data_IF_009367438531
#
_entry.id   IF_009367438531
#
_cell.length_a   1.000
_cell.length_b   1.000
_cell.length_c   1.000
_cell.angle_alpha   90.00
_cell.angle_beta   90.00
_cell.angle_gamma   90.00
#
_symmetry.space_group_name_H-M   'P 1'
#
loop_
_entity.id
_entity.type
_entity.pdbx_description
1 polymer ?
#
# COMPACT_ATOMS: atom_id res chain seq x y z
N UNK A 1 6.91 -10.83 11.02
CA UNK A 1 5.58 -10.29 10.02
C UNK A 1 4.18 -11.19 10.71
N UNK A 2 3.50 -10.70 11.59
CA UNK A 2 2.81 -10.69 12.37
C UNK A 2 1.00 -9.81 12.70
N UNK A 3 1.16 -8.75 11.72
CA UNK A 3 0.81 -7.92 12.09
C UNK A 3 -0.74 -8.03 10.94
N UNK A 4 -2.12 -8.24 11.36
CA UNK A 4 -3.03 -8.79 10.52
C UNK A 4 -3.37 -7.90 9.40
N UNK A 5 -3.68 -7.71 8.66
CA UNK A 5 -4.48 -7.34 7.08
C UNK A 5 -6.04 -7.71 7.28
N UNK A 6 -6.49 -6.74 7.55
CA UNK A 6 -8.37 -7.01 7.53
C UNK A 6 -8.75 -5.86 6.28
N UNK A 7 -8.24 -4.94 5.75
CA UNK A 7 -9.12 -3.66 5.03
C UNK A 7 -8.07 -3.60 3.81
N UNK A 8 -8.57 -4.00 2.24
CA UNK A 8 -8.15 -3.52 1.40
C UNK A 8 -8.69 -1.77 0.87
N UNK A 9 -7.75 -1.10 0.41
CA UNK A 9 -7.82 0.37 -0.68
C UNK A 9 -7.18 0.43 -1.13
N UNK A 10 -7.46 0.72 -2.37
CA UNK A 10 -7.07 1.81 -3.84
C UNK A 10 -7.24 2.92 -3.96
N UNK A 11 -6.15 4.03 -4.35
CA UNK A 11 -6.64 5.18 -4.71
C UNK A 11 -4.38 5.36 -4.58
N UNK A 12 -4.61 6.62 -5.74
CA UNK A 12 -3.31 6.92 -6.06
C UNK A 12 -3.43 8.19 -5.44
N UNK A 13 -4.64 9.29 -4.87
CA UNK A 13 -4.38 10.64 -4.10
C UNK A 13 -4.42 10.09 -2.91
N UNK A 14 -3.01 10.91 -2.44
CA UNK A 14 -2.79 10.89 -1.21
C UNK A 14 -3.66 11.35 -0.43
N UNK A 15 -4.12 12.30 -0.55
CA UNK A 15 -4.56 13.08 0.57
C UNK A 15 -6.49 12.10 0.71
N UNK A 16 -6.95 11.74 -0.23
CA UNK A 16 -7.92 10.61 -0.62
C UNK A 16 -7.89 9.10 0.45
N UNK A 17 -6.45 8.77 0.49
CA UNK A 17 -5.91 7.73 1.46
C UNK A 17 -5.74 7.83 2.61
N UNK A 18 -5.18 9.18 3.24
CA UNK A 18 -5.16 9.65 4.54
C UNK A 18 -6.27 9.92 5.18
N UNK A 19 -7.05 10.44 4.09
CA UNK A 19 -8.73 10.69 4.88
C UNK A 19 -9.33 9.64 5.06
N UNK A 20 -9.36 8.91 4.10
CA UNK A 20 -10.44 7.31 4.03
C UNK A 20 -9.58 5.94 4.29
N UNK A 21 -8.56 5.75 4.39
CA UNK A 21 -8.08 4.95 4.36
C UNK A 21 -7.98 4.14 5.72
N UNK A 22 -8.39 3.13 6.21
CA UNK A 22 -8.13 2.70 7.71
C UNK A 22 -7.32 2.11 7.91
N UNK A 23 -6.39 1.61 9.36
CA UNK A 23 -5.14 0.83 9.90
C UNK A 23 -5.53 -0.27 9.35
N UNK A 24 -4.20 -1.26 9.39
CA UNK A 24 -4.69 -2.56 9.06
C UNK A 24 -5.24 -3.03 7.50
N UNK A 25 -4.38 -2.12 6.52
CA UNK A 25 -4.98 -1.81 5.35
C UNK A 25 -3.80 -2.47 4.43
N UNK A 26 -3.82 -3.02 3.49
CA UNK A 26 -2.98 -2.80 2.17
C UNK A 26 -3.46 -2.12 1.06
N UNK A 27 -2.53 -1.13 0.86
CA UNK A 27 -3.02 -0.02 -0.27
C UNK A 27 -2.54 -0.43 -1.33
N UNK A 28 -3.18 -0.70 -2.42
CA UNK A 28 -2.97 -0.61 -3.86
C UNK A 28 -2.83 0.50 -4.64
N UNK A 29 -1.56 0.88 -5.15
CA UNK A 29 -1.29 2.11 -5.96
C UNK A 29 -0.19 2.22 -6.82
N UNK A 30 0.15 2.73 -7.47
CA UNK A 30 1.14 3.49 -8.81
C UNK A 30 1.97 4.53 -8.51
N UNK A 31 1.83 4.76 -7.12
CA UNK A 31 2.75 5.80 -6.64
C UNK A 31 3.90 4.93 -5.81
N UNK A 32 5.33 5.72 -6.24
CA UNK A 32 6.19 4.42 -5.85
C UNK A 32 7.49 5.48 -4.71
N UNK A 33 7.22 6.68 -4.80
CA UNK A 33 7.86 7.80 -3.88
C UNK A 33 7.67 7.77 -2.41
N UNK A 34 9.19 8.20 -1.85
CA UNK A 34 9.14 7.85 -0.14
C UNK A 34 7.42 8.92 0.67
N UNK A 35 6.36 9.75 -0.29
CA UNK A 35 5.72 10.08 0.56
C UNK A 35 4.18 8.84 0.95
N UNK A 36 4.07 8.09 0.06
CA UNK A 36 3.24 6.87 0.41
C UNK A 36 3.87 6.44 1.93
N UNK A 37 4.89 5.99 1.81
CA UNK A 37 5.42 5.51 3.42
C UNK A 37 4.72 6.69 4.59
N UNK A 38 5.10 8.28 4.49
CA UNK A 38 4.32 9.01 5.67
C UNK A 38 2.97 8.46 5.53
N UNK A 39 2.19 8.74 4.76
CA UNK A 39 0.88 8.66 4.53
C UNK A 39 0.41 7.32 5.27
N UNK A 40 1.20 6.07 4.72
CA UNK A 40 0.96 4.71 5.79
C UNK A 40 1.10 5.00 6.80
N UNK A 41 2.24 5.45 7.50
CA UNK A 41 2.09 5.54 8.98
C UNK A 41 1.74 6.46 9.22
N UNK A 42 0.96 7.79 9.12
CA UNK A 42 0.22 8.34 9.73
C UNK A 42 -1.39 7.42 9.47
N UNK A 43 -1.50 6.73 8.71
CA UNK A 43 -3.10 6.01 8.81
C UNK A 43 -3.00 4.85 9.59
N UNK A 44 -1.83 4.14 9.54
CA UNK A 44 -1.63 2.56 9.79
C UNK A 44 -1.87 1.39 9.19
N UNK A 45 -1.64 2.31 7.69
CA UNK A 45 -1.51 1.07 6.69
C UNK A 45 -0.31 0.10 7.10
N UNK A 46 -0.54 -1.17 6.48
CA UNK A 46 0.30 -2.29 6.71
C UNK A 46 1.12 -2.70 5.88
N UNK A 47 0.95 -2.38 4.82
CA UNK A 47 1.69 -2.61 3.24
C UNK A 47 0.95 -2.35 2.40
N UNK A 48 1.82 -1.73 1.19
CA UNK A 48 1.92 -1.19 0.02
C UNK A 48 1.98 -1.62 -1.11
N UNK A 49 0.75 -2.29 -2.18
CA UNK A 49 1.25 -3.07 -3.08
C UNK A 49 1.22 -1.50 -4.45
N UNK A 50 2.53 -1.65 -5.14
CA UNK A 50 2.81 -0.84 -6.25
C UNK A 50 2.45 -1.83 -7.72
N UNK A 51 1.78 -1.01 -8.39
CA UNK A 51 1.53 -1.90 -9.57
C UNK A 51 2.06 -1.49 -10.80
N UNK A 52 1.51 -2.25 -12.14
CA UNK A 52 2.32 -1.82 -12.90
C UNK A 52 3.40 -1.97 -13.76
N UNK A 53 4.20 -2.42 -12.76
CA UNK A 53 5.23 -2.77 -12.72
C UNK A 53 6.69 -1.74 -12.55
N UNK A 54 5.76 -1.19 -11.80
CA UNK A 54 7.14 0.44 -11.55
C UNK A 54 7.57 -0.40 -9.99
N UNK A 55 8.84 0.40 -10.16
CA UNK A 55 10.11 0.33 -8.72
C UNK A 55 9.93 1.36 -8.01
N UNK A 56 10.32 0.49 -6.44
CA UNK A 56 10.67 1.65 -5.67
C UNK A 56 12.22 1.99 -5.49
N UNK A 57 12.24 2.89 -5.20
CA UNK A 57 13.82 3.15 -5.13
C UNK A 57 14.20 3.03 -3.68
N UNK A 58 15.57 3.20 -3.59
CA UNK A 58 16.14 2.80 -2.34
C UNK A 58 15.52 3.56 -1.28
N UNK A 59 15.99 4.96 -1.37
CA UNK A 59 15.33 5.81 -0.08
C UNK A 59 13.67 5.08 0.58
N UNK A 60 12.97 4.83 -0.45
CA UNK A 60 11.14 4.65 -0.15
C UNK A 60 11.48 3.58 0.69
N UNK A 61 12.32 1.98 0.15
CA UNK A 61 12.73 0.96 0.62
C UNK A 61 13.43 0.93 1.95
N UNK A 62 14.11 2.24 2.17
CA UNK A 62 15.16 2.08 3.48
C UNK A 62 13.65 2.94 4.58
N UNK A 63 13.05 3.55 3.89
CA UNK A 63 12.30 4.54 5.24
C UNK A 63 11.08 3.76 5.12
N UNK A 64 10.29 2.93 4.40
CA UNK A 64 9.63 1.86 4.48
C UNK A 64 10.12 0.33 5.56
N UNK A 65 11.39 -0.16 5.82
CA UNK A 65 12.16 -0.76 6.92
C UNK A 65 11.71 0.11 8.00
N UNK A 66 12.18 1.44 8.36
CA UNK A 66 12.26 2.10 9.41
C UNK A 66 11.11 2.27 10.14
N UNK A 67 9.76 2.14 9.36
CA UNK A 67 9.02 2.69 9.80
C UNK A 67 8.00 1.35 9.98
N UNK A 68 8.18 0.06 9.61
CA UNK A 68 8.10 -1.22 9.59
C UNK A 68 6.11 -1.61 8.80
N UNK A 69 6.82 -0.85 7.41
CA UNK A 69 5.74 -0.65 6.37
C UNK A 69 6.09 -1.64 5.23
N UNK A 70 5.37 -2.91 4.65
CA UNK A 70 5.61 -3.89 3.97
C UNK A 70 5.63 -3.47 2.53
N UNK A 71 6.41 -3.65 1.79
CA UNK A 71 6.63 -3.13 0.07
C UNK A 71 6.49 -4.03 -1.03
N UNK A 72 5.30 -4.13 -1.63
CA UNK A 72 5.15 -5.52 -2.78
C UNK A 72 5.10 -4.62 -3.78
N UNK A 73 5.54 -5.17 -5.13
CA UNK A 73 5.38 -4.87 -6.29
C UNK A 73 4.91 -6.10 -7.23
N UNK A 74 4.27 -4.78 -8.12
CA UNK A 74 3.37 -6.16 -9.60
C UNK A 74 3.47 -5.82 -10.72
N UNK A 75 3.48 -6.29 -11.65
CA UNK A 75 2.94 -6.07 -13.43
C UNK A 75 1.64 -6.16 -13.68
N UNK A 76 0.73 -6.53 -12.75
CA UNK A 76 -0.66 -6.44 -12.49
C UNK A 76 -0.83 -4.96 -12.04
N UNK A 77 -2.08 -4.12 -12.85
CA UNK A 77 -3.19 -3.07 -12.76
C UNK A 77 -3.88 -3.17 -11.49
N UNK A 78 -3.84 -2.10 -11.24
CA UNK A 78 -4.89 -1.66 -9.84
C UNK A 78 -6.02 -2.27 -9.65
N UNK A 79 -6.83 -2.89 -10.25
CA UNK A 79 -7.87 -2.97 -10.86
C UNK A 79 -7.86 -4.39 -11.02
N UNK A 80 -7.21 -5.38 -11.24
CA UNK A 80 -6.99 -6.76 -11.46
C UNK A 80 -6.11 -7.39 -9.42
N UNK A 81 -5.60 -6.48 -9.04
CA UNK A 81 -4.93 -6.67 -7.61
C UNK A 81 -6.16 -6.20 -7.07
N UNK A 82 -6.69 -5.48 -7.01
CA UNK A 82 -7.64 -5.00 -6.03
C UNK A 82 -8.77 -5.98 -6.25
N UNK A 83 -9.30 -6.61 -7.09
CA UNK A 83 -10.50 -7.84 -7.32
C UNK A 83 -9.82 -8.97 -6.46
N UNK A 84 -8.36 -9.55 -6.89
CA UNK A 84 -7.86 -10.33 -6.12
C UNK A 84 -8.11 -10.45 -4.54
N UNK A 85 -7.49 -9.50 -4.12
CA UNK A 85 -7.35 -8.96 -2.70
C UNK A 85 -9.27 -8.64 -2.24
N UNK A 86 -9.91 -8.57 -2.80
CA UNK A 86 -11.12 -8.71 -2.48
C UNK A 86 -12.08 -10.25 -2.44
N UNK A 87 -11.34 -10.67 -3.52
CA UNK A 87 -11.66 -12.24 -3.73
C UNK A 87 -11.16 -13.33 -2.31
N UNK A 88 -10.02 -12.20 -1.43
CA UNK A 88 -9.54 -13.31 -0.54
C UNK A 88 -10.01 -12.98 1.01
N UNK A 89 -11.09 -11.61 0.11
CA UNK A 89 -12.15 -11.73 1.55
C UNK A 89 -11.01 -10.40 2.41
N UNK A 90 -10.53 -9.08 1.82
CA UNK A 90 -9.83 -7.66 2.53
C UNK A 90 -11.37 -6.98 2.19
N UNK A 91 -11.50 -5.93 2.67
CA UNK A 91 -12.78 -5.49 2.90
C UNK A 91 -12.92 -3.46 3.19
#
# INVERSE_FOLDING_TARGET
MDKEVVHGYTCDLLSEVMGNAKPDTLWVTVQSHMNIIAVATITGIRGIILCNGHDYDEQTIRKAKEEGITLFKTQENSFVVSGRLYALGLR
#
